data_IF_063338712380
#
_entry.id   IF_063338712380
#
_cell.length_a   1.000
_cell.length_b   1.000
_cell.length_c   1.000
_cell.angle_alpha   90.00
_cell.angle_beta   90.00
_cell.angle_gamma   90.00
#
_symmetry.space_group_name_H-M   'P 1'
#
loop_
_entity.id
_entity.type
_entity.pdbx_description
1 polymer ?
#
# COMPACT_ATOMS: atom_id res chain seq x y z
N UNK A 1 -20.09 -14.97 4.54
CA UNK A 1 -18.66 -13.50 4.17
C UNK A 1 -18.92 -12.91 5.55
N UNK A 2 -20.09 -12.45 6.66
CA UNK A 2 -20.31 -11.62 7.38
C UNK A 2 -20.12 -13.04 8.48
N UNK A 3 -20.64 -13.72 8.74
CA UNK A 3 -20.59 -14.55 10.08
C UNK A 3 -19.35 -15.29 10.32
N UNK A 4 -18.38 -15.18 9.63
CA UNK A 4 -16.63 -15.70 9.56
C UNK A 4 -16.06 -14.16 10.18
N UNK A 5 -16.55 -13.18 9.50
CA UNK A 5 -15.59 -12.18 9.99
C UNK A 5 -16.09 -11.66 11.49
N UNK A 6 -17.25 -11.96 11.97
CA UNK A 6 -17.90 -11.69 13.29
C UNK A 6 -17.27 -12.63 14.59
N UNK A 7 -17.19 -14.31 13.82
CA UNK A 7 -17.03 -15.37 14.65
C UNK A 7 -15.62 -15.08 15.32
N UNK A 8 -14.49 -14.68 14.21
CA UNK A 8 -12.90 -14.35 14.79
C UNK A 8 -12.63 -12.75 15.41
N UNK A 9 -13.50 -11.51 15.34
CA UNK A 9 -14.21 -10.46 15.97
C UNK A 9 -14.11 -11.02 17.16
N UNK A 10 -15.13 -12.02 17.75
CA UNK A 10 -15.20 -12.53 19.09
C UNK A 10 -14.41 -12.78 19.72
N UNK A 11 -13.99 -13.76 18.69
CA UNK A 11 -12.67 -14.96 19.56
C UNK A 11 -11.74 -13.78 19.77
N UNK A 12 -11.32 -12.49 18.88
CA UNK A 12 -9.75 -12.27 19.04
C UNK A 12 -10.46 -11.08 20.60
N UNK A 13 -11.50 -9.88 20.36
CA UNK A 13 -11.71 -9.08 21.44
C UNK A 13 -12.62 -9.51 22.37
N UNK A 14 -12.92 -10.87 22.74
CA UNK A 14 -14.46 -11.33 23.41
C UNK A 14 -14.99 -10.76 23.97
N UNK A 15 -15.85 -9.98 23.33
CA UNK A 15 -16.97 -9.54 22.89
C UNK A 15 -16.72 -7.69 23.33
N UNK A 16 -15.86 -7.03 23.37
CA UNK A 16 -15.45 -5.64 23.30
C UNK A 16 -15.97 -5.15 22.04
N UNK A 17 -15.78 -6.05 21.01
CA UNK A 17 -16.08 -5.54 19.82
C UNK A 17 -17.41 -5.63 19.55
N UNK A 18 -17.96 -4.49 19.55
CA UNK A 18 -19.54 -3.86 20.11
C UNK A 18 -20.46 -3.93 18.67
N UNK A 19 -21.70 -3.96 18.43
CA UNK A 19 -22.28 -3.69 17.29
C UNK A 19 -22.08 -2.79 16.40
N UNK A 20 -22.00 -1.75 17.57
CA UNK A 20 -21.62 -0.05 16.58
C UNK A 20 -20.33 -0.24 15.96
N UNK A 21 -19.41 -0.68 16.55
CA UNK A 21 -18.15 -1.25 15.78
C UNK A 21 -18.16 -1.91 14.99
N UNK A 22 -18.65 -2.98 14.75
CA UNK A 22 -19.29 -3.98 13.75
C UNK A 22 -19.90 -3.06 12.75
N UNK A 23 -20.57 -2.14 12.51
CA UNK A 23 -21.60 -1.63 11.64
C UNK A 23 -20.57 -0.41 11.37
N UNK A 24 -19.44 0.41 12.23
CA UNK A 24 -18.65 1.40 11.69
C UNK A 24 -17.39 0.62 10.26
N UNK A 25 -17.13 -0.73 11.17
CA UNK A 25 -16.49 -1.58 10.15
C UNK A 25 -17.60 -2.09 8.63
N UNK A 26 -18.77 -1.96 8.88
CA UNK A 26 -19.23 -2.82 7.79
C UNK A 26 -19.45 -1.42 6.66
N UNK A 27 -20.16 -0.80 7.39
CA UNK A 27 -19.77 0.63 6.31
C UNK A 27 -18.61 1.00 5.93
N UNK A 28 -16.93 1.35 6.42
CA UNK A 28 -16.40 1.28 5.85
C UNK A 28 -15.49 0.43 4.90
N UNK A 29 -16.13 -1.02 4.81
CA UNK A 29 -15.76 -2.31 3.73
C UNK A 29 -16.69 -2.13 2.86
N UNK A 30 -17.54 -1.87 2.82
CA UNK A 30 -18.69 -1.35 1.73
C UNK A 30 -18.40 -0.01 0.72
N UNK A 31 -18.10 1.02 1.84
CA UNK A 31 -17.63 2.13 1.21
C UNK A 31 -16.56 1.82 0.01
N UNK A 32 -15.37 1.07 1.09
CA UNK A 32 -14.24 0.83 -0.04
C UNK A 32 -14.18 0.05 -1.27
N UNK A 33 -15.04 -1.00 -0.59
CA UNK A 33 -15.65 -2.08 -2.02
C UNK A 33 -15.87 -1.39 -2.86
N UNK A 34 -16.87 -0.66 -3.18
CA UNK A 34 -17.03 0.53 -4.33
C UNK A 34 -16.25 1.38 -4.88
N UNK A 35 -15.03 1.69 -4.80
CA UNK A 35 -14.03 2.25 -5.14
C UNK A 35 -12.66 1.04 -5.94
N UNK A 36 -13.08 -0.37 -5.55
CA UNK A 36 -12.76 -1.11 -6.51
C UNK A 36 -12.79 -1.45 -7.51
N UNK A 37 -12.39 -1.17 -8.67
CA UNK A 37 -12.98 -0.76 -9.92
C UNK A 37 -12.28 -2.19 -10.77
N UNK A 38 -11.17 -2.12 -10.57
CA UNK A 38 -10.36 -3.15 -11.18
C UNK A 38 -10.29 -4.74 -11.07
N UNK A 39 -10.36 -5.51 -12.30
CA UNK A 39 -10.81 -7.16 -11.93
C UNK A 39 -9.55 -7.43 -11.11
N UNK A 40 -9.56 -8.52 -10.38
CA UNK A 40 -7.90 -9.23 -10.07
C UNK A 40 -8.25 -10.63 -11.14
N UNK A 41 -6.84 -10.63 -11.44
CA UNK A 41 -6.17 -12.13 -11.94
C UNK A 41 -6.48 -13.39 -10.88
N UNK A 42 -7.68 -14.13 -11.13
CA UNK A 42 -7.71 -14.81 -10.38
C UNK A 42 -6.69 -16.13 -10.06
N UNK A 43 -6.33 -16.48 -11.13
CA UNK A 43 -5.17 -17.62 -10.91
C UNK A 43 -3.81 -17.24 -11.42
N UNK A 44 -2.72 -17.31 -11.39
CA UNK A 44 -1.71 -17.31 -11.19
C UNK A 44 -1.08 -18.68 -12.52
N UNK A 45 -0.25 -17.84 -13.30
CA UNK A 45 0.28 -19.15 -14.40
C UNK A 45 2.16 -18.68 -14.75
N UNK A 46 2.48 -19.16 -15.46
CA UNK A 46 3.65 -18.89 -16.32
C UNK A 46 4.02 -17.46 -16.50
N UNK A 47 2.91 -16.58 -16.95
CA UNK A 47 3.03 -15.18 -17.73
C UNK A 47 3.30 -14.13 -16.38
N UNK A 48 3.20 -14.71 -15.39
CA UNK A 48 3.31 -13.59 -14.01
C UNK A 48 4.49 -13.44 -13.64
N UNK A 49 5.71 -12.83 -14.52
CA UNK A 49 6.74 -12.28 -13.93
C UNK A 49 7.08 -11.06 -13.33
N UNK A 50 7.55 -11.32 -11.64
CA UNK A 50 7.46 -10.17 -11.04
C UNK A 50 8.79 -9.40 -10.90
N UNK A 51 9.12 -7.74 -11.29
CA UNK A 51 9.87 -7.36 -10.75
C UNK A 51 9.87 -7.08 -9.41
N UNK A 52 11.02 -6.98 -8.43
CA UNK A 52 10.65 -6.30 -6.95
C UNK A 52 11.61 -5.39 -7.31
N UNK A 53 11.26 -4.11 -6.75
CA UNK A 53 12.27 -2.91 -6.83
C UNK A 53 11.58 -1.56 -5.69
N UNK A 54 13.06 -1.10 -5.12
CA UNK A 54 12.56 0.05 -4.49
C UNK A 54 12.16 1.20 -5.29
N UNK A 55 11.50 2.10 -4.81
CA UNK A 55 10.96 3.21 -5.57
C UNK A 55 11.96 3.97 -6.04
N UNK A 56 13.03 4.56 -5.42
CA UNK A 56 14.36 5.04 -5.04
C UNK A 56 15.31 4.17 -6.31
N UNK A 57 15.35 3.24 -6.98
CA UNK A 57 16.51 2.21 -7.27
C UNK A 57 16.67 2.75 -8.85
N UNK A 58 16.08 3.44 -9.43
CA UNK A 58 16.73 4.63 -10.55
C UNK A 58 16.01 5.50 -10.67
N UNK A 59 17.87 6.16 -11.08
CA UNK A 59 18.00 7.18 -10.67
C UNK A 59 18.15 8.26 -12.34
N UNK A 60 18.01 9.51 -12.51
CA UNK A 60 18.25 10.18 -13.76
C UNK A 60 18.40 11.87 -12.90
N UNK A 61 19.77 12.54 -13.81
CA UNK A 61 20.14 14.11 -13.40
C UNK A 61 18.42 14.77 -13.40
N UNK A 62 17.13 14.67 -14.21
CA UNK A 62 16.50 15.66 -14.45
C UNK A 62 15.11 15.15 -13.82
N UNK A 63 14.88 14.29 -13.34
CA UNK A 63 13.87 13.98 -12.89
C UNK A 63 13.81 12.94 -11.50
N UNK A 64 12.60 12.47 -10.77
CA UNK A 64 12.41 12.05 -9.42
C UNK A 64 12.46 10.81 -10.08
N UNK A 65 12.95 9.74 -8.75
CA UNK A 65 13.00 8.03 -9.26
C UNK A 65 12.05 7.38 -9.75
N UNK A 66 10.61 7.85 -9.30
CA UNK A 66 9.39 7.00 -9.96
C UNK A 66 9.23 7.62 -11.38
N UNK A 67 9.12 8.64 -11.67
CA UNK A 67 9.37 8.73 -12.68
C UNK A 67 9.74 8.19 -13.99
N UNK A 68 11.74 8.17 -13.35
CA UNK A 68 12.80 7.95 -14.01
C UNK A 68 12.63 6.31 -14.35
N UNK A 69 11.78 5.86 -12.98
CA UNK A 69 11.84 4.16 -13.04
C UNK A 69 10.40 3.89 -14.39
N UNK A 70 9.81 4.33 -14.33
CA UNK A 70 8.14 4.82 -15.13
C UNK A 70 8.87 4.30 -16.69
N UNK A 71 10.07 5.55 -17.17
CA UNK A 71 10.64 5.48 -18.33
C UNK A 71 11.36 4.61 -18.54
N UNK A 72 12.12 4.13 -17.74
CA UNK A 72 12.86 2.93 -17.96
C UNK A 72 12.38 1.80 -17.43
N UNK A 73 10.77 1.33 -17.20
CA UNK A 73 10.00 0.08 -17.30
C UNK A 73 9.39 -0.21 -18.91
N UNK A 74 8.79 0.92 -19.12
CA UNK A 74 8.16 0.90 -20.26
C UNK A 74 8.86 1.15 -21.42
N UNK A 75 10.46 1.23 -21.26
CA UNK A 75 11.55 1.06 -22.49
C UNK A 75 11.68 -0.31 -22.64
N UNK A 76 12.43 -0.65 -21.06
CA UNK A 76 13.28 -1.56 -21.49
C UNK A 76 12.26 -3.51 -20.49
N UNK A 77 11.72 -2.95 -19.83
CA UNK A 77 10.98 -4.15 -18.83
C UNK A 77 9.71 -4.72 -19.00
N UNK A 78 8.92 -3.19 -19.52
CA UNK A 78 7.38 -4.37 -19.82
C UNK A 78 7.33 -5.23 -20.63
N UNK A 79 7.93 -5.59 -22.10
CA UNK A 79 7.45 -6.98 -22.50
C UNK A 79 8.44 -8.13 -21.47
N UNK A 80 8.58 -7.57 -20.36
CA UNK A 80 9.78 -9.10 -19.26
C UNK A 80 8.30 -9.54 -18.29
N UNK A 81 8.65 -8.10 -17.24
CA UNK A 81 7.62 -8.64 -16.26
C UNK A 81 6.23 -8.22 -16.29
N UNK A 82 5.13 -8.75 -15.75
CA UNK A 82 3.53 -8.56 -15.68
C UNK A 82 3.41 -7.51 -14.81
N UNK A 83 3.74 -8.26 -13.83
CA UNK A 83 3.67 -7.30 -12.21
C UNK A 83 5.14 -6.26 -11.40
N UNK A 84 4.61 -5.34 -10.94
CA UNK A 84 5.85 -4.70 -10.25
C UNK A 84 5.54 -4.93 -8.78
N UNK A 85 5.83 -5.87 -8.12
CA UNK A 85 6.06 -5.18 -6.22
C UNK A 85 7.28 -4.04 -5.99
N UNK A 86 6.68 -3.18 -6.23
CA UNK A 86 7.16 -1.79 -5.69
C UNK A 86 7.64 -1.49 -4.15
N UNK A 87 8.59 -1.84 -3.59
CA UNK A 87 9.03 -1.93 -2.04
C UNK A 87 8.63 -0.53 -1.35
N UNK A 88 8.03 -0.11 -0.21
CA UNK A 88 7.57 1.06 0.52
C UNK A 88 8.15 2.39 -0.08
N UNK A 89 7.32 3.05 -0.82
CA UNK A 89 7.72 4.51 -1.20
C UNK A 89 6.77 5.46 -0.38
N UNK A 90 6.43 5.04 0.33
CA UNK A 90 5.74 6.09 1.70
C UNK A 90 6.99 6.88 2.34
N UNK A 91 6.21 8.13 2.72
CA UNK A 91 7.48 8.40 3.85
C UNK A 91 7.93 7.87 4.68
N UNK A 92 8.96 7.83 5.15
CA UNK A 92 9.93 6.77 6.31
C UNK A 92 10.54 7.57 6.98
N UNK A 93 11.11 6.82 8.16
CA UNK A 93 11.98 7.08 8.95
C UNK A 93 13.32 6.38 8.87
N UNK A 94 13.38 5.11 8.72
CA UNK A 94 14.18 3.98 9.37
C UNK A 94 13.51 2.49 8.61
N UNK A 95 14.60 1.62 8.48
CA UNK A 95 14.54 0.55 7.73
C UNK A 95 13.98 -0.04 6.50
N UNK A 96 14.68 1.12 5.93
CA UNK A 96 14.97 0.90 4.31
C UNK A 96 13.43 0.76 3.71
N UNK A 97 12.37 1.95 4.27
CA UNK A 97 10.97 2.20 3.96
C UNK A 97 9.93 1.81 5.17
N UNK A 98 9.89 0.86 5.79
CA UNK A 98 9.46 -0.17 6.47
C UNK A 98 8.81 0.81 7.97
N UNK A 99 9.83 1.35 8.36
CA UNK A 99 9.05 2.23 9.61
C UNK A 99 8.01 4.00 8.53
N UNK A 100 7.14 2.98 8.47
CA UNK A 100 6.29 3.96 7.76
C UNK A 100 5.90 5.61 8.99
N UNK A 101 5.91 6.88 7.82
CA UNK A 101 5.28 7.80 8.80
C UNK A 101 4.07 8.29 8.13
N UNK A 102 3.60 8.05 6.84
CA UNK A 102 2.36 8.78 6.32
C UNK A 102 1.99 7.94 5.40
N UNK A 103 1.01 6.74 5.18
CA UNK A 103 0.25 5.87 4.04
C UNK A 103 -0.50 6.15 3.45
N UNK A 104 -0.71 7.30 3.54
CA UNK A 104 -1.92 8.54 2.60
C UNK A 104 -0.52 9.32 1.46
N UNK A 105 0.66 9.23 1.80
CA UNK A 105 1.58 10.37 1.22
C UNK A 105 2.53 9.35 0.38
N UNK A 106 2.86 9.47 -0.69
CA UNK A 106 3.94 9.15 -1.93
C UNK A 106 5.51 10.37 -1.12
N UNK A 107 6.58 9.61 -0.59
CA UNK A 107 7.49 9.80 -0.44
C UNK A 107 7.93 10.97 -1.56
N UNK A 108 8.38 12.41 -0.94
CA UNK A 108 8.33 13.18 -1.73
C UNK A 108 9.74 13.68 -2.66
N UNK A 109 10.77 12.47 -2.14
CA UNK A 109 11.96 12.66 -2.81
C UNK A 109 11.69 11.92 -3.88
N UNK A 110 11.02 10.45 -3.38
CA UNK A 110 10.49 9.53 -4.39
C UNK A 110 9.63 9.92 -6.21
N UNK A 111 8.57 10.43 -5.80
CA UNK A 111 7.83 11.14 -6.66
C UNK A 111 6.40 11.49 -6.10
N UNK A 112 4.84 11.16 -6.69
CA UNK A 112 4.02 11.23 -5.80
C UNK A 112 2.74 10.24 -6.44
N UNK A 113 1.32 10.44 -6.09
CA UNK A 113 0.40 9.82 -6.56
C UNK A 113 -0.08 9.42 -7.75
N UNK A 114 0.45 10.08 -8.72
CA UNK A 114 0.17 9.87 -10.20
C UNK A 114 1.13 9.56 -11.23
N UNK A 115 2.50 9.28 -10.42
CA UNK A 115 3.57 8.29 -11.02
C UNK A 115 3.28 6.81 -10.47
N UNK A 116 2.67 7.18 -9.35
CA UNK A 116 2.42 4.97 -8.97
C UNK A 116 0.84 4.58 -9.61
N UNK A 117 0.24 5.60 -10.22
CA UNK A 117 -0.96 5.25 -11.25
C UNK A 117 0.08 5.02 -12.36
N UNK A 118 0.58 5.74 -13.02
CA UNK A 118 1.23 5.81 -14.34
C UNK A 118 2.08 4.41 -14.42
N UNK A 119 2.88 4.05 -13.33
CA UNK A 119 3.23 2.63 -13.54
C UNK A 119 1.74 1.66 -13.78
N UNK A 120 0.66 1.88 -12.87
CA UNK A 120 -0.17 0.87 -12.69
C UNK A 120 -1.24 0.49 -14.12
N UNK A 121 -0.60 1.56 -15.45
CA UNK A 121 -1.58 1.27 -16.55
C UNK A 121 -0.93 0.93 -17.69
N UNK A 122 0.72 0.08 -17.07
CA UNK A 122 1.56 -0.72 -17.59
C UNK A 122 1.96 -2.14 -16.99
N UNK A 123 1.39 -2.24 -15.62
CA UNK A 123 1.73 -3.43 -14.88
C UNK A 123 0.82 -3.37 -13.91
N UNK A 124 0.67 -4.49 -13.74
CA UNK A 124 -0.09 -4.89 -12.14
C UNK A 124 0.69 -4.44 -11.14
N UNK A 125 0.11 -3.59 -10.30
CA UNK A 125 0.72 -3.10 -8.83
C UNK A 125 0.93 -4.21 -7.62
N UNK A 126 1.94 -4.35 -6.72
CA UNK A 126 1.99 -4.85 -5.73
C UNK A 126 2.99 -4.31 -4.47
N UNK A 127 2.17 -3.91 -3.21
CA UNK A 127 2.79 -2.81 -2.61
C UNK A 127 2.64 -4.00 -1.00
N UNK A 128 3.47 -3.54 0.14
CA UNK A 128 3.54 -3.82 1.37
C UNK A 128 2.51 -3.37 1.89
N UNK A 129 1.81 -3.83 2.89
CA UNK A 129 1.15 -3.24 3.85
C UNK A 129 1.59 -3.71 5.34
N UNK A 130 2.66 -2.82 5.59
CA UNK A 130 2.94 -3.01 6.90
C UNK A 130 1.97 -2.23 8.01
N UNK A 131 1.40 -3.57 8.78
CA UNK A 131 0.29 -3.40 9.73
C UNK A 131 1.03 -3.37 11.04
N UNK A 132 1.83 -4.17 11.07
CA UNK A 132 2.01 -4.37 12.47
C UNK A 132 2.78 -3.51 13.15
N UNK A 133 3.51 -2.61 12.34
CA UNK A 133 4.25 -1.33 13.14
C UNK A 133 3.90 -0.05 12.22
N UNK A 134 4.88 1.10 13.05
CA UNK A 134 5.28 2.44 12.08
C UNK A 134 5.85 3.08 12.82
N UNK A 135 6.41 4.11 11.69
CA UNK A 135 7.36 5.03 12.44
C UNK A 135 6.77 5.89 13.80
N UNK A 136 7.83 5.78 14.93
CA UNK A 136 7.44 6.59 16.07
C UNK A 136 7.27 8.63 15.58
N UNK A 137 8.09 8.45 14.67
CA UNK A 137 7.92 9.90 13.62
C UNK A 137 5.92 9.90 13.29
N UNK A 138 5.34 8.71 13.61
CA UNK A 138 4.15 9.29 12.35
C UNK A 138 3.23 9.77 13.45
N UNK A 139 1.74 10.72 12.93
CA UNK A 139 0.93 11.07 13.60
C UNK A 139 -0.34 10.95 14.35
N UNK A 140 -0.15 9.04 14.13
CA UNK A 140 -0.47 8.49 15.31
C UNK A 140 0.33 8.06 16.51
N UNK A 141 1.53 8.13 16.44
CA UNK A 141 2.31 8.09 17.46
C UNK A 141 2.16 9.04 18.13
N UNK A 142 1.95 10.11 17.77
CA UNK A 142 2.09 11.26 18.19
C UNK A 142 0.76 11.71 19.27
N UNK A 143 -0.21 11.27 18.23
CA UNK A 143 -1.75 11.13 19.38
C UNK A 143 -1.83 10.29 20.57
N UNK A 144 -1.12 8.99 20.30
CA UNK A 144 -0.45 8.38 21.14
C UNK A 144 -0.09 8.97 22.65
N UNK A 145 0.86 9.27 22.31
CA UNK A 145 1.66 9.75 23.56
C UNK A 145 0.63 11.11 23.82
N UNK A 146 0.01 11.47 23.47
CA UNK A 146 -0.71 13.08 23.77
C UNK A 146 -2.09 12.04 24.40
N UNK A 147 -2.31 11.21 24.62
CA UNK A 147 -3.57 10.45 24.43
C UNK A 147 -4.62 10.99 24.03
N UNK A 148 -4.60 11.00 22.66
CA UNK A 148 -5.63 11.87 21.94
C UNK A 148 -6.20 10.17 21.58
N UNK A 149 -7.53 10.32 21.43
CA UNK A 149 -8.41 8.85 21.39
C UNK A 149 -8.78 8.97 19.91
N UNK A 150 -8.81 7.98 19.17
CA UNK A 150 -8.72 7.37 17.58
C UNK A 150 -9.86 6.84 17.27
#
# INVERSE_FOLDING_TARGET
MKQKITDYLDEIYGGTFTATHLQKLVTRLESAKRLITQRRKKHWDESDVVLITYADQFHSNDLKPLPTFNQFYHQWLQSIFSHVHLLPFYPWSSDDGFSVIDYHQVASEAGEWQDIQQLGECSHLMFDFVCNHMSAKSEWFKNYLQQHPG
#
